data_IF_210653259399
#
_entry.id   IF_210653259399
#
_cell.length_a   1.000
_cell.length_b   1.000
_cell.length_c   1.000
_cell.angle_alpha   90.00
_cell.angle_beta   90.00
_cell.angle_gamma   90.00
#
_symmetry.space_group_name_H-M   'P 1'
#
loop_
_entity.id
_entity.type
_entity.pdbx_description
1 polymer ?
#
# COMPACT_ATOMS: atom_id res chain seq x y z
N UNK A 1 -12.19 -19.59 2.52
CA UNK A 1 -12.09 -18.42 1.59
C UNK A 1 -12.06 -16.63 2.04
N UNK A 2 -10.40 -15.91 2.42
CA UNK A 2 -10.31 -15.08 2.80
C UNK A 2 -11.47 -14.38 1.99
N UNK A 3 -12.16 -13.39 2.58
CA UNK A 3 -13.49 -12.50 2.36
C UNK A 3 -12.65 -11.59 1.22
N UNK A 4 -12.86 -11.37 0.05
CA UNK A 4 -12.91 -10.31 -1.13
C UNK A 4 -13.65 -9.49 -0.40
N UNK A 5 -13.32 -8.37 0.13
CA UNK A 5 -13.63 -7.16 0.37
C UNK A 5 -14.00 -6.60 -1.36
N UNK A 6 -15.31 -5.97 -1.14
CA UNK A 6 -15.99 -5.49 -2.50
C UNK A 6 -15.21 -4.20 -2.92
N UNK A 7 -14.13 -4.58 -3.71
CA UNK A 7 -13.32 -3.60 -4.10
C UNK A 7 -11.95 -3.16 -3.02
N UNK A 8 -10.96 -3.53 -3.65
CA UNK A 8 -9.26 -2.74 -3.14
C UNK A 8 -9.71 -1.26 -2.89
N UNK A 9 -9.67 -0.34 -1.72
CA UNK A 9 -9.29 1.37 -1.60
C UNK A 9 -9.03 1.73 -3.12
N UNK A 10 -9.17 2.76 -3.58
CA UNK A 10 -8.57 3.77 -4.96
C UNK A 10 -6.93 3.37 -4.62
N UNK A 11 -6.58 3.23 -5.65
CA UNK A 11 -4.94 2.63 -6.31
C UNK A 11 -4.28 1.44 -5.46
N UNK A 12 -5.19 0.84 -4.69
CA UNK A 12 -5.00 -0.80 -4.66
C UNK A 12 -5.41 -1.53 -6.06
N UNK A 13 -4.43 -2.93 -6.21
CA UNK A 13 -4.33 -3.52 -7.18
C UNK A 13 -4.91 -5.05 -6.25
N UNK A 14 -4.03 -4.99 -4.97
CA UNK A 14 -4.50 -6.56 -4.24
C UNK A 14 -4.87 -6.15 -3.03
N UNK A 15 -5.86 -6.57 -2.54
CA UNK A 15 -6.01 -6.16 -0.46
C UNK A 15 -6.81 -7.54 0.01
N UNK A 16 -6.17 -6.97 1.65
CA UNK A 16 -6.29 -7.70 2.49
C UNK A 16 -7.67 -7.47 3.42
N UNK A 17 -8.29 -7.91 3.97
CA UNK A 17 -8.95 -6.79 5.44
C UNK A 17 -7.99 -6.51 6.63
N UNK A 18 -6.98 -7.27 6.73
CA UNK A 18 -6.32 -6.88 7.84
C UNK A 18 -4.79 -6.07 6.87
N UNK A 19 -4.26 -6.56 6.54
CA UNK A 19 -3.03 -6.22 6.10
C UNK A 19 -3.62 -5.03 5.32
N UNK A 20 -4.79 -4.35 5.06
CA UNK A 20 -4.74 -3.52 3.90
C UNK A 20 -4.02 -3.74 2.69
N UNK A 21 -3.71 -2.68 2.03
CA UNK A 21 -3.14 -3.28 0.63
C UNK A 21 -2.44 -3.90 0.48
N UNK A 22 -1.83 -5.01 -0.78
CA UNK A 22 -0.72 -5.75 -0.63
C UNK A 22 0.04 -5.30 -1.96
N UNK A 23 -0.99 -5.00 -3.42
CA UNK A 23 0.10 -4.60 -4.11
C UNK A 23 -0.74 -3.29 -4.36
N UNK A 24 -0.11 -2.15 -4.82
CA UNK A 24 -0.33 -0.72 -5.84
C UNK A 24 -0.14 -0.78 -7.34
N UNK A 25 -1.34 -0.51 -7.44
CA UNK A 25 -1.31 -0.15 -9.20
C UNK A 25 0.01 0.57 -9.55
N UNK A 26 0.50 0.45 -11.13
CA UNK A 26 1.45 1.32 -11.08
C UNK A 26 1.57 2.79 -11.02
N UNK A 27 2.67 3.40 -10.96
CA UNK A 27 3.24 5.15 -10.34
C UNK A 27 2.92 5.41 -9.06
N UNK A 28 1.92 4.48 -8.16
CA UNK A 28 2.05 4.91 -6.85
C UNK A 28 2.65 3.96 -6.13
N UNK A 29 2.98 4.94 -5.03
CA UNK A 29 4.20 4.21 -4.20
C UNK A 29 3.44 3.36 -2.76
N UNK A 30 3.68 2.17 -2.65
CA UNK A 30 3.70 1.81 -1.37
C UNK A 30 4.41 1.70 0.06
N UNK A 31 3.44 1.77 0.99
CA UNK A 31 4.01 2.60 2.38
C UNK A 31 3.08 1.72 3.31
N UNK A 32 4.26 1.12 4.17
CA UNK A 32 3.14 0.70 5.45
C UNK A 32 2.89 2.06 6.62
N UNK A 33 2.05 1.92 6.66
CA UNK A 33 1.31 2.41 7.95
C UNK A 33 0.88 2.27 9.21
N UNK A 34 1.63 2.63 10.48
CA UNK A 34 1.12 2.22 11.96
C UNK A 34 0.40 2.56 12.50
N UNK A 35 -0.83 1.64 12.70
CA UNK A 35 -2.04 1.99 13.72
C UNK A 35 -1.82 1.62 14.66
N UNK A 36 -1.31 2.34 16.05
CA UNK A 36 -1.38 1.71 16.86
C UNK A 36 -0.23 0.37 16.61
N UNK A 37 -1.14 -0.94 17.34
CA UNK A 37 -0.20 -2.15 17.04
C UNK A 37 -0.03 -2.59 15.60
N UNK A 38 -1.13 -2.55 14.63
CA UNK A 38 -1.71 -2.65 13.57
C UNK A 38 -0.32 -1.94 12.60
N UNK A 39 -0.03 -3.03 11.34
CA UNK A 39 0.52 -2.17 10.26
C UNK A 39 -0.29 -3.10 8.97
N UNK A 40 -0.37 -1.61 7.95
CA UNK A 40 -1.31 -1.53 6.84
C UNK A 40 -0.59 -1.38 5.45
N UNK A 41 -0.46 -1.66 4.63
CA UNK A 41 -0.25 -1.45 3.69
C UNK A 41 -1.37 -0.49 2.76
N UNK A 42 -0.43 0.85 2.17
CA UNK A 42 -1.11 1.88 1.85
C UNK A 42 -0.36 2.49 0.40
N UNK A 43 -1.14 2.73 -0.44
CA UNK A 43 -0.73 3.55 -1.87
C UNK A 43 -0.90 5.08 -1.92
N UNK A 44 0.12 5.18 -2.10
CA UNK A 44 -0.14 7.43 -2.41
C UNK A 44 0.76 7.59 -3.74
N UNK A 45 0.37 8.42 -3.85
CA UNK A 45 0.68 9.56 -5.14
C UNK A 45 2.60 9.92 -4.96
N UNK A 46 2.90 10.39 -3.84
CA UNK A 46 3.94 11.02 -3.24
C UNK A 46 4.12 10.25 -1.80
N UNK A 47 5.31 10.21 -1.29
CA UNK A 47 5.57 9.44 -0.39
C UNK A 47 5.88 10.69 1.21
N UNK A 48 5.46 10.10 2.37
CA UNK A 48 4.86 11.24 3.25
C UNK A 48 6.85 11.52 3.96
N UNK A 49 6.14 12.92 4.09
CA UNK A 49 7.65 13.23 4.37
C UNK A 49 8.76 12.68 5.74
N UNK A 50 9.99 12.63 5.97
CA UNK A 50 10.80 11.80 6.07
C UNK A 50 11.28 10.46 5.53
N UNK A 51 10.63 10.09 4.21
CA UNK A 51 10.59 9.59 3.59
C UNK A 51 10.70 9.40 1.82
N UNK A 52 11.34 9.00 1.18
CA UNK A 52 11.82 9.27 -0.03
C UNK A 52 11.33 7.70 -0.68
N UNK A 53 10.74 8.28 -1.98
CA UNK A 53 10.40 7.49 -3.07
C UNK A 53 11.52 6.57 -3.66
N UNK A 54 11.24 4.98 -3.90
CA UNK A 54 12.00 4.35 -4.32
C UNK A 54 11.17 3.63 -5.55
N UNK A 55 11.63 3.53 -6.90
CA UNK A 55 11.35 2.56 -7.92
C UNK A 55 11.91 1.27 -8.45
N UNK A 56 11.51 0.27 -7.97
CA UNK A 56 11.58 -1.30 -8.68
C UNK A 56 11.01 -1.05 -9.63
N UNK A 57 11.89 -2.71 -10.49
CA UNK A 57 10.85 -2.76 -11.62
C UNK A 57 9.23 -3.91 -10.97
N UNK A 58 9.49 -4.59 -9.73
CA UNK A 58 8.59 -5.00 -9.23
C UNK A 58 6.92 -3.90 -8.67
N UNK A 59 7.83 -2.71 -7.65
CA UNK A 59 7.07 -2.13 -6.80
C UNK A 59 7.37 -0.82 -6.74
N UNK A 60 7.34 0.52 -6.54
CA UNK A 60 7.40 1.71 -5.92
C UNK A 60 7.16 1.79 -4.73
N UNK A 61 7.67 2.02 -3.49
CA UNK A 61 7.97 1.97 -1.87
C UNK A 61 8.27 3.48 -2.00
N UNK A 62 7.93 3.96 -0.53
CA UNK A 62 8.37 4.77 0.61
C UNK A 62 9.39 4.17 1.30
N UNK A 63 10.34 4.65 1.42
CA UNK A 63 11.49 4.28 2.47
C UNK A 63 12.48 5.12 3.11
#
# INVERSE_FOLDING_TARGET
HPNVSQGCQGGCATCSDYNGCLSCKPRLFFVLERIGMKQIGVCLSSCPSGYFGTRYPEINKCT
#
